data_IF_433271664250
#
_entry.id   IF_433271664250
#
_cell.length_a   1.000
_cell.length_b   1.000
_cell.length_c   1.000
_cell.angle_alpha   90.00
_cell.angle_beta   90.00
_cell.angle_gamma   90.00
#
_symmetry.space_group_name_H-M   'P 1'
#
loop_
_entity.id
_entity.type
_entity.pdbx_description
1 polymer ?
#
# COMPACT_ATOMS: atom_id res chain seq x y z
N UNK A 1 5.48 8.10 4.65
CA UNK A 1 4.30 8.65 4.46
C UNK A 1 4.36 9.97 4.60
N UNK A 2 3.18 11.16 4.12
CA UNK A 2 3.06 12.25 4.30
C UNK A 2 1.70 12.92 5.27
N UNK A 3 1.54 13.33 5.10
CA UNK A 3 0.46 13.97 6.41
C UNK A 3 -1.17 13.69 5.21
N UNK A 4 -0.59 14.53 3.73
CA UNK A 4 -1.77 14.22 2.76
C UNK A 4 -1.96 12.42 2.73
N UNK A 5 -0.50 11.88 2.74
CA UNK A 5 -1.41 10.39 2.38
C UNK A 5 -2.12 9.89 3.46
N UNK A 6 -1.87 10.14 4.77
CA UNK A 6 -2.58 9.43 5.72
C UNK A 6 -4.04 10.32 5.90
N UNK A 7 -4.20 11.13 5.17
CA UNK A 7 -5.44 11.86 4.79
C UNK A 7 -6.27 11.22 3.72
N UNK A 8 -5.80 10.68 2.95
CA UNK A 8 -6.24 9.76 1.90
C UNK A 8 -7.02 8.82 2.18
N UNK A 9 -5.58 8.07 3.12
CA UNK A 9 -6.09 6.40 3.35
C UNK A 9 -7.03 6.83 4.53
N UNK A 10 -7.20 7.70 5.39
CA UNK A 10 -8.70 8.05 6.21
C UNK A 10 -9.70 8.94 5.61
N UNK A 11 -9.74 8.48 4.78
CA UNK A 11 -11.07 9.38 4.17
C UNK A 11 -12.00 8.17 3.25
N UNK A 12 -11.18 7.01 3.57
CA UNK A 12 -11.67 5.47 3.04
C UNK A 12 -13.07 5.20 3.94
N UNK A 13 -14.18 5.04 3.54
CA UNK A 13 -15.60 4.80 4.34
C UNK A 13 -15.39 3.38 4.73
N UNK A 14 -14.27 2.60 4.35
CA UNK A 14 -14.21 0.90 4.77
C UNK A 14 -12.37 0.99 4.57
N UNK A 15 -12.09 -0.09 5.50
CA UNK A 15 -10.39 -0.36 5.45
C UNK A 15 -10.60 -1.87 4.41
N UNK A 16 -9.56 -1.47 3.64
CA UNK A 16 -9.26 -2.85 3.13
C UNK A 16 -9.37 -3.98 3.52
N UNK A 17 -10.22 -5.14 3.37
CA UNK A 17 -10.05 -6.51 4.02
C UNK A 17 -9.13 -6.97 3.69
N UNK A 18 -8.49 -7.93 4.46
CA UNK A 18 -7.85 -8.21 4.62
C UNK A 18 -7.04 -9.13 3.13
N UNK A 19 -8.22 -10.01 3.17
CA UNK A 19 -7.46 -10.92 1.65
C UNK A 19 -8.12 -10.12 0.45
N UNK A 20 -8.04 -9.15 0.24
CA UNK A 20 -7.26 -8.07 -0.47
C UNK A 20 -5.83 -7.66 -0.26
N UNK A 21 -6.01 -7.26 0.80
CA UNK A 21 -4.08 -6.91 1.10
C UNK A 21 -3.35 -8.28 0.89
N UNK A 22 -3.98 -9.38 1.15
CA UNK A 22 -3.10 -10.27 1.16
C UNK A 22 -2.76 -10.41 -0.78
N UNK A 23 -4.20 -10.55 -1.43
CA UNK A 23 -4.37 -10.59 -2.75
C UNK A 23 -2.70 -9.99 -3.43
N UNK A 24 -2.52 -8.98 -2.50
CA UNK A 24 -1.16 -8.06 -3.12
C UNK A 24 -0.14 -9.17 -3.27
N UNK A 25 0.17 -9.97 -2.28
CA UNK A 25 1.59 -10.25 -2.28
C UNK A 25 2.08 -11.74 -3.64
N UNK A 26 0.45 -11.56 -4.40
CA UNK A 26 0.61 -12.65 -5.24
C UNK A 26 1.12 -12.01 -6.67
N UNK A 27 1.02 -10.16 -6.89
CA UNK A 27 0.96 -9.34 -7.68
C UNK A 27 2.26 -9.50 -8.01
N UNK A 28 3.22 -9.34 -9.00
CA UNK A 28 4.05 -9.44 -9.83
C UNK A 28 5.36 -8.02 -9.55
N UNK A 29 4.29 -6.63 -9.17
CA UNK A 29 4.92 -5.37 -8.85
C UNK A 29 5.20 -5.49 -7.75
N UNK A 30 4.39 -5.81 -6.62
CA UNK A 30 4.22 -6.28 -5.13
C UNK A 30 5.76 -7.13 -4.66
N UNK A 31 5.89 -8.21 -5.24
CA UNK A 31 6.54 -9.26 -5.12
C UNK A 31 7.90 -8.91 -5.25
N UNK A 32 8.40 -7.85 -6.83
CA UNK A 32 9.83 -7.03 -6.90
C UNK A 32 10.02 -6.77 -5.46
N UNK A 33 8.61 -5.88 -4.56
CA UNK A 33 9.24 -5.10 -3.43
C UNK A 33 9.18 -5.69 -2.17
N UNK A 34 8.91 -6.77 -2.10
CA UNK A 34 8.67 -7.96 -1.13
C UNK A 34 10.56 -8.76 -0.90
N UNK A 35 11.18 -8.56 -2.31
CA UNK A 35 12.54 -8.80 -2.19
C UNK A 35 13.44 -8.03 -2.20
N UNK A 36 12.60 -6.57 -1.81
CA UNK A 36 13.81 -5.34 -1.98
C UNK A 36 14.90 -5.09 -0.33
N UNK A 37 15.63 -5.26 -0.33
CA UNK A 37 16.57 -5.12 0.73
C UNK A 37 15.67 -4.08 2.05
N UNK A 38 14.81 -3.14 1.62
CA UNK A 38 13.86 -2.33 2.07
C UNK A 38 12.57 -2.53 1.93
N UNK A 39 11.94 -3.82 2.02
CA UNK A 39 10.27 -4.01 1.98
C UNK A 39 9.80 -3.36 2.26
N UNK A 40 9.66 -2.53 3.35
CA UNK A 40 8.88 -1.83 3.99
C UNK A 40 8.75 -0.43 2.98
N UNK A 41 10.16 0.12 3.41
CA UNK A 41 10.19 1.45 2.04
C UNK A 41 9.53 1.14 1.03
N UNK A 42 10.01 0.37 0.51
CA UNK A 42 8.99 -0.22 -1.07
C UNK A 42 8.01 -0.11 -1.35
N UNK A 43 7.09 -0.35 -0.24
CA UNK A 43 5.98 -0.55 0.05
C UNK A 43 5.09 0.79 0.00
N UNK A 44 6.00 1.64 1.03
CA UNK A 44 5.37 2.51 0.84
C UNK A 44 5.35 3.68 -0.23
N UNK A 45 6.72 3.52 -0.65
CA UNK A 45 7.07 4.16 -1.84
C UNK A 45 5.74 3.91 -3.08
N UNK A 46 5.37 2.55 -3.04
CA UNK A 46 4.48 2.34 -4.02
C UNK A 46 3.12 2.69 -3.65
N UNK A 47 2.86 2.67 -2.52
CA UNK A 47 1.62 3.19 -1.68
C UNK A 47 1.72 4.27 -2.03
N UNK A 48 2.38 5.59 -2.16
CA UNK A 48 2.68 6.56 -2.16
C UNK A 48 2.35 7.21 -3.61
N UNK A 49 2.88 6.38 -4.42
CA UNK A 49 3.22 6.44 -5.97
C UNK A 49 1.22 6.20 -6.33
N UNK A 50 0.48 4.93 -5.62
CA UNK A 50 -1.09 4.80 -6.13
C UNK A 50 -1.62 6.05 -5.26
N UNK A 51 -1.73 6.50 -4.12
CA UNK A 51 -2.02 7.87 -3.57
C UNK A 51 -2.00 9.32 -4.45
N UNK A 52 -0.89 9.36 -5.23
CA UNK A 52 -0.84 10.37 -6.45
C UNK A 52 -1.37 10.05 -7.38
N UNK A 53 -1.67 8.89 -7.61
CA UNK A 53 -2.66 8.66 -8.71
C UNK A 53 -3.76 8.86 -8.83
N UNK A 54 -4.20 9.23 -7.67
CA UNK A 54 -5.51 9.14 -6.85
C UNK A 54 -6.24 7.77 -6.87
N UNK A 55 -5.32 6.35 -6.71
CA UNK A 55 -5.41 5.34 -6.52
C UNK A 55 -5.89 4.86 -5.28
N UNK A 56 -6.52 6.06 -4.21
CA UNK A 56 -6.89 5.66 -2.84
C UNK A 56 -6.48 4.39 -1.97
N UNK A 57 -7.45 3.78 -3.03
CA UNK A 57 -7.93 2.00 -2.02
C UNK A 57 -6.20 0.94 -2.46
N UNK A 58 -5.95 1.63 -4.00
CA UNK A 58 -4.81 0.75 -3.66
C UNK A 58 -3.55 1.04 -3.15
N UNK A 59 -3.19 2.22 -2.96
CA UNK A 59 -2.57 2.91 -2.10
C UNK A 59 -2.65 2.67 -0.51
N UNK A 60 -4.22 2.85 -0.06
CA UNK A 60 -4.21 2.19 1.16
C UNK A 60 -3.83 0.20 1.70
N UNK A 61 -4.62 -0.01 0.36
CA UNK A 61 -3.86 -1.58 0.73
C UNK A 61 -2.80 -1.92 0.77
N UNK A 62 -1.63 -0.99 -0.82
CA UNK A 62 -0.19 -1.12 0.01
C UNK A 62 0.34 -1.05 1.19
N UNK A 63 -0.34 0.30 1.83
CA UNK A 63 -0.12 0.78 3.06
C UNK A 63 -0.19 -0.63 4.15
N UNK A 64 -1.26 -1.04 4.19
CA UNK A 64 -1.55 -2.28 4.77
C UNK A 64 -0.65 -3.30 4.93
N UNK A 65 -0.27 -3.24 3.88
CA UNK A 65 -0.11 -4.91 3.50
C UNK A 65 1.66 -4.60 4.00
N UNK A 66 2.25 -3.02 4.18
CA UNK A 66 3.42 -2.51 4.80
C UNK A 66 3.15 -3.09 5.88
N UNK A 67 2.37 -2.71 7.23
CA UNK A 67 2.14 -2.94 8.34
C UNK A 67 2.37 -4.39 8.87
N UNK A 68 1.98 -5.29 7.99
CA UNK A 68 1.65 -6.70 8.05
C UNK A 68 2.98 -7.11 7.81
N UNK A 69 3.91 -6.81 7.65
CA UNK A 69 5.50 -7.55 7.18
C UNK A 69 6.74 -7.94 8.01
#
# INVERSE_FOLDING_TARGET
MTGNDIAQIASLTELPPEEAVLALKKESRVQKMLFSDNKLRALHLLAQEELRKGNTLEGAKLAFLAETL
#
